data_IF_765457375456
#
_entry.id   IF_765457375456
#
_cell.length_a   1.000
_cell.length_b   1.000
_cell.length_c   1.000
_cell.angle_alpha   90.00
_cell.angle_beta   90.00
_cell.angle_gamma   90.00
#
_symmetry.space_group_name_H-M   'P 1'
#
loop_
_entity.id
_entity.type
_entity.pdbx_description
1 polymer ?
#
# COMPACT_ATOMS: atom_id res chain seq x y z
N UNK A 1 49.77 2.75 -10.36
CA UNK A 1 49.55 2.06 -9.24
C UNK A 1 47.88 1.90 -8.66
N UNK A 2 46.66 1.96 -8.67
CA UNK A 2 45.41 2.20 -8.19
C UNK A 2 45.99 1.00 -6.98
N UNK A 3 45.38 1.30 -6.00
CA UNK A 3 45.44 0.40 -4.72
C UNK A 3 44.15 -0.06 -4.93
N UNK A 4 44.04 -1.75 -4.91
CA UNK A 4 42.90 -2.34 -4.73
C UNK A 4 42.27 -2.07 -3.16
N UNK A 5 41.24 -1.51 -3.14
CA UNK A 5 39.82 -1.18 -2.24
C UNK A 5 39.38 -2.19 -2.23
N UNK A 6 39.55 -3.01 -1.01
CA UNK A 6 39.17 -4.07 -0.25
C UNK A 6 37.70 -3.95 -0.32
N UNK A 7 36.81 -4.98 -0.68
CA UNK A 7 35.27 -4.86 -0.96
C UNK A 7 35.04 -5.13 0.48
N UNK A 8 35.13 -5.19 1.49
CA UNK A 8 34.66 -4.92 2.78
C UNK A 8 35.24 -3.70 3.45
N UNK A 9 36.07 -2.93 2.97
CA UNK A 9 36.72 -1.38 3.47
C UNK A 9 35.39 -0.66 2.55
N UNK A 10 34.93 -0.85 1.21
CA UNK A 10 33.73 -0.22 0.21
C UNK A 10 32.76 -0.26 1.10
N UNK A 11 31.90 -1.95 1.40
CA UNK A 11 31.02 -1.81 2.55
C UNK A 11 30.67 -1.09 3.31
N UNK A 12 31.70 -1.07 3.94
CA UNK A 12 31.55 -0.44 5.58
C UNK A 12 31.30 1.32 5.54
N UNK A 13 32.34 1.69 4.03
CA UNK A 13 32.30 2.78 3.82
C UNK A 13 30.99 3.34 3.34
N UNK A 14 30.44 2.67 2.38
CA UNK A 14 28.63 2.53 1.92
C UNK A 14 28.21 2.62 3.38
N UNK A 15 28.13 1.68 4.11
CA UNK A 15 27.32 1.29 4.95
C UNK A 15 26.95 2.97 6.01
N UNK A 16 28.30 3.29 6.40
CA UNK A 16 28.32 4.39 6.84
C UNK A 16 27.69 6.22 6.27
N UNK A 17 27.75 6.04 4.99
CA UNK A 17 27.31 6.97 3.98
C UNK A 17 25.61 6.82 3.81
N UNK A 18 24.97 5.58 4.06
CA UNK A 18 23.88 5.52 4.35
C UNK A 18 23.21 6.25 5.65
N UNK A 19 23.68 5.23 6.41
CA UNK A 19 23.69 5.82 7.97
C UNK A 19 23.51 7.60 8.28
N UNK A 20 24.31 8.25 7.59
CA UNK A 20 24.60 9.64 7.35
C UNK A 20 23.43 10.23 6.97
N UNK A 21 22.63 9.75 5.68
CA UNK A 21 21.58 10.14 5.15
C UNK A 21 20.48 9.76 5.66
N UNK A 22 20.19 8.51 6.05
CA UNK A 22 19.51 7.90 6.90
C UNK A 22 18.99 9.18 8.07
N UNK A 23 20.09 9.86 8.82
CA UNK A 23 19.04 10.80 9.53
C UNK A 23 18.82 11.77 9.21
N UNK A 24 19.11 12.43 8.06
CA UNK A 24 18.33 13.49 7.33
C UNK A 24 16.85 13.05 6.67
N UNK A 25 16.65 12.28 6.76
CA UNK A 25 14.69 11.59 6.58
C UNK A 25 14.07 12.34 8.03
N UNK A 26 12.68 12.78 7.74
CA UNK A 26 12.21 13.21 8.65
C UNK A 26 11.11 12.71 9.59
N UNK A 27 10.98 11.93 9.43
CA UNK A 27 10.45 10.40 10.30
C UNK A 27 10.88 9.73 10.76
N UNK A 28 11.13 9.40 12.05
CA UNK A 28 11.65 8.50 12.76
C UNK A 28 11.18 7.31 12.46
N UNK A 29 10.53 6.85 12.29
CA UNK A 29 10.05 5.34 11.55
C UNK A 29 10.83 5.10 10.37
N UNK A 30 10.77 5.92 9.45
CA UNK A 30 11.53 5.72 8.25
C UNK A 30 13.10 5.38 8.41
N UNK A 31 13.90 6.49 9.86
CA UNK A 31 15.08 6.35 9.95
C UNK A 31 15.30 4.58 10.49
N UNK A 32 14.55 4.12 11.57
CA UNK A 32 14.60 2.62 11.92
C UNK A 32 14.64 1.86 10.40
N UNK A 33 13.58 2.23 9.76
CA UNK A 33 13.19 0.85 8.95
C UNK A 33 14.73 1.24 8.45
N UNK A 34 14.86 1.86 7.27
CA UNK A 34 15.90 1.93 6.52
C UNK A 34 17.59 1.45 7.22
N UNK A 35 17.98 1.66 8.81
CA UNK A 35 18.74 1.33 9.53
C UNK A 35 18.99 0.08 9.45
N UNK A 36 17.55 -0.84 9.99
CA UNK A 36 17.66 -1.91 9.62
C UNK A 36 18.12 -2.86 8.20
N UNK A 37 17.38 -2.15 7.26
CA UNK A 37 17.32 -2.55 6.14
C UNK A 37 19.17 -2.82 5.62
N UNK A 38 19.67 -1.36 5.68
CA UNK A 38 20.79 -1.67 5.22
C UNK A 38 22.00 -1.99 6.06
N UNK A 39 21.55 -2.16 7.55
CA UNK A 39 22.22 -2.93 8.20
C UNK A 39 22.07 -4.27 7.85
N UNK A 40 21.13 -4.99 7.38
CA UNK A 40 21.08 -6.85 6.77
C UNK A 40 21.10 -6.51 5.61
N UNK A 41 21.84 -5.31 4.65
CA UNK A 41 21.79 -5.56 3.54
C UNK A 41 23.61 -5.74 3.23
N UNK A 42 24.25 -5.27 4.23
CA UNK A 42 25.21 -4.83 4.73
C UNK A 42 26.49 -5.91 5.19
N UNK A 43 25.55 -6.80 5.87
CA UNK A 43 25.86 -8.27 6.89
C UNK A 43 25.82 -9.11 5.51
N UNK A 44 24.89 -9.12 4.02
CA UNK A 44 24.58 -10.29 3.27
C UNK A 44 26.25 -10.14 2.45
N UNK A 45 26.29 -8.68 2.19
CA UNK A 45 27.73 -8.46 1.58
C UNK A 45 28.93 -9.39 2.36
N UNK A 46 28.82 -8.60 3.70
CA UNK A 46 30.20 -9.16 4.46
C UNK A 46 30.18 -10.97 4.72
N UNK A 47 29.04 -11.55 4.42
CA UNK A 47 28.66 -13.22 4.62
C UNK A 47 29.70 -13.93 3.58
N UNK A 48 29.26 -12.89 2.48
CA UNK A 48 29.00 -13.63 1.28
C UNK A 48 30.79 -13.38 0.23
N UNK A 49 31.69 -13.07 1.45
CA UNK A 49 33.16 -12.95 0.69
C UNK A 49 33.24 -14.03 -0.38
N UNK A 50 32.88 -15.32 0.19
CA UNK A 50 33.51 -16.26 -0.84
C UNK A 50 33.09 -16.15 -2.21
N UNK A 51 32.00 -15.69 -2.72
CA UNK A 51 31.53 -15.59 -4.34
C UNK A 51 31.33 -14.28 -4.59
N UNK A 52 32.47 -14.05 -5.01
CA UNK A 52 32.41 -12.35 -5.90
C UNK A 52 31.85 -11.78 -6.55
N UNK A 53 31.00 -12.63 -7.45
CA UNK A 53 29.94 -12.24 -8.33
C UNK A 53 28.96 -11.73 -7.61
N UNK A 54 28.49 -12.15 -6.83
CA UNK A 54 27.06 -12.21 -5.89
C UNK A 54 27.60 -11.19 -4.99
N UNK A 55 28.42 -11.19 -4.10
CA UNK A 55 29.53 -9.88 -3.46
C UNK A 55 29.03 -8.25 -4.13
N UNK A 56 29.83 -8.62 -5.32
CA UNK A 56 29.63 -7.27 -6.53
C UNK A 56 28.13 -6.87 -6.47
N UNK A 57 27.44 -7.72 -6.70
CA UNK A 57 25.51 -7.33 -7.32
C UNK A 57 25.15 -7.17 -6.06
N UNK A 58 25.73 -6.75 -4.70
CA UNK A 58 25.19 -6.62 -3.86
C UNK A 58 25.91 -5.40 -2.96
N UNK A 59 26.86 -5.10 -3.50
CA UNK A 59 27.72 -4.08 -3.75
C UNK A 59 27.17 -2.63 -4.25
N UNK A 60 27.13 -3.46 -5.21
CA UNK A 60 25.54 -2.68 -6.29
C UNK A 60 24.61 -2.23 -5.78
N UNK A 61 23.79 -2.76 -5.06
CA UNK A 61 22.19 -2.59 -5.01
C UNK A 61 22.95 -1.65 -3.99
N UNK A 62 24.02 -1.86 -2.80
CA UNK A 62 23.94 -0.75 -1.50
C UNK A 62 24.51 0.72 -1.93
N UNK A 63 25.06 0.37 -3.06
CA UNK A 63 25.46 2.07 -3.59
C UNK A 63 24.35 2.52 -4.03
N UNK A 64 23.29 1.88 -4.58
CA UNK A 64 22.16 2.40 -5.74
C UNK A 64 21.10 2.58 -4.22
N UNK A 65 21.14 2.18 -3.52
CA UNK A 65 20.44 2.64 -1.98
C UNK A 65 20.78 4.03 -1.73
N UNK A 66 21.97 4.13 -1.62
CA UNK A 66 22.70 5.31 -1.42
C UNK A 66 22.56 6.31 -1.63
N UNK A 67 22.40 6.17 -3.50
CA UNK A 67 21.86 7.23 -4.51
C UNK A 67 20.68 7.27 -4.35
N UNK A 68 19.45 6.51 -4.02
CA UNK A 68 18.14 6.67 -3.73
C UNK A 68 17.92 8.01 -2.55
N UNK A 69 18.92 7.41 -1.41
CA UNK A 69 18.52 8.26 -0.53
C UNK A 69 18.93 9.79 -0.75
N UNK A 70 20.01 9.61 -1.17
CA UNK A 70 20.82 11.02 -1.31
C UNK A 70 19.99 11.89 -2.18
N UNK A 71 19.09 11.25 -3.17
CA UNK A 71 18.04 11.97 -4.21
C UNK A 71 17.06 12.67 -3.58
N UNK A 72 16.32 11.33 -2.41
CA UNK A 72 15.55 11.69 -1.81
C UNK A 72 15.24 13.24 -0.60
N UNK A 73 16.61 13.26 -0.16
CA UNK A 73 17.23 14.06 0.25
C UNK A 73 17.28 15.37 -0.18
N UNK A 74 17.72 15.53 -1.33
CA UNK A 74 17.60 16.65 -2.29
C UNK A 74 16.23 17.31 -2.68
N UNK A 75 15.13 16.53 -1.96
CA UNK A 75 14.26 16.85 -2.13
C UNK A 75 13.93 16.50 -3.64
N UNK A 76 14.12 15.26 -3.97
CA UNK A 76 13.25 14.10 -5.45
C UNK A 76 12.38 13.79 -5.28
N UNK A 77 11.19 14.28 -5.25
CA UNK A 77 10.08 13.31 -5.19
C UNK A 77 9.69 12.20 -5.11
N UNK A 78 10.13 11.41 -6.58
CA UNK A 78 9.72 10.49 -7.12
C UNK A 78 11.07 9.24 -5.98
N UNK A 79 12.12 9.60 -5.98
CA UNK A 79 13.19 8.89 -4.93
C UNK A 79 12.51 9.07 -3.66
N UNK A 80 11.78 10.32 -2.72
CA UNK A 80 10.89 10.26 -1.79
C UNK A 80 10.07 9.21 -1.89
N UNK A 81 8.76 9.12 -2.70
CA UNK A 81 7.85 8.48 -2.75
C UNK A 81 8.38 6.58 -2.99
N UNK A 82 9.24 5.92 -3.69
CA UNK A 82 10.11 4.98 -3.42
C UNK A 82 10.41 4.99 -2.07
N UNK A 83 10.94 5.68 -1.66
CA UNK A 83 11.32 5.31 0.00
C UNK A 83 10.04 4.87 0.84
N UNK A 84 9.41 6.04 0.81
CA UNK A 84 7.49 5.80 1.68
C UNK A 84 7.21 4.67 1.05
N UNK A 85 7.18 3.88 -0.37
CA UNK A 85 7.16 2.52 -0.74
C UNK A 85 7.38 1.64 -0.34
N UNK A 86 9.09 1.49 -0.68
CA UNK A 86 9.50 0.42 0.12
C UNK A 86 9.31 0.09 1.89
N UNK A 87 9.63 1.16 2.64
CA UNK A 87 9.03 1.10 4.08
C UNK A 87 8.11 0.95 4.65
N UNK A 88 6.40 1.18 3.36
CA UNK A 88 5.22 1.38 4.03
C UNK A 88 4.94 0.15 3.68
N UNK A 89 6.07 -0.84 2.69
CA UNK A 89 5.19 -2.52 2.53
C UNK A 89 4.55 -2.67 1.19
N UNK A 90 4.69 -1.11 -0.17
CA UNK A 90 4.30 -1.14 -0.94
C UNK A 90 4.82 -1.68 -2.32
N UNK A 91 5.87 -1.99 -2.34
CA UNK A 91 7.57 -2.32 -2.97
C UNK A 91 8.21 -3.46 -2.35
N UNK A 92 8.58 -4.23 -3.10
CA UNK A 92 9.78 -5.03 -2.95
C UNK A 92 9.73 -5.94 -1.45
N UNK A 93 10.37 -6.46 -0.46
CA UNK A 93 10.20 -7.66 -0.25
C UNK A 93 9.17 -7.44 1.05
N UNK A 94 9.03 -6.56 1.61
CA UNK A 94 8.04 -6.29 2.91
C UNK A 94 6.43 -6.43 2.15
N UNK A 95 6.26 -5.60 1.23
CA UNK A 95 5.03 -6.31 0.36
C UNK A 95 5.14 -7.42 -0.16
N UNK A 96 5.85 -8.71 -0.74
CA UNK A 96 5.50 -9.76 -0.52
C UNK A 96 5.29 -10.35 0.70
N UNK A 97 6.00 -10.00 1.44
CA UNK A 97 5.64 -10.70 3.03
C UNK A 97 4.19 -10.18 3.61
N UNK A 98 4.04 -9.17 3.35
CA UNK A 98 2.26 -8.72 3.59
C UNK A 98 1.43 -9.24 2.69
N UNK A 99 1.79 -9.89 1.40
CA UNK A 99 0.43 -10.34 0.16
C UNK A 99 0.67 -11.90 0.68
N UNK A 100 1.75 -12.32 0.62
CA UNK A 100 2.06 -13.95 0.88
C UNK A 100 0.71 -14.51 2.15
N UNK A 101 0.51 -14.21 3.32
CA UNK A 101 -0.79 -14.72 3.87
C UNK A 101 -2.20 -14.62 3.18
N UNK A 102 -2.02 -13.68 2.48
CA UNK A 102 -3.18 -13.74 1.20
C UNK A 102 -3.38 -14.84 0.34
N UNK A 103 -2.17 -15.15 0.28
CA UNK A 103 -2.42 -16.14 -1.10
C UNK A 103 -2.58 -17.39 -0.60
N UNK A 104 -2.61 -17.87 0.34
CA UNK A 104 -3.30 -19.32 0.71
C UNK A 104 -4.68 -18.90 1.44
N UNK A 105 -5.91 -19.96 1.59
CA UNK A 105 -6.53 -19.64 2.67
C UNK A 105 -6.54 -20.81 3.44
N UNK A 106 -6.42 -21.41 5.09
CA UNK A 106 -6.48 -22.68 5.30
C UNK A 106 -7.68 -23.29 5.70
N UNK A 107 -8.85 -22.55 5.30
CA UNK A 107 -10.01 -23.03 5.36
C UNK A 107 -10.76 -23.24 4.11
N UNK A 108 -10.37 -23.21 2.92
CA UNK A 108 -11.12 -23.39 1.63
C UNK A 108 -10.22 -24.43 1.71
N UNK A 109 -10.76 -25.76 0.73
CA UNK A 109 -9.90 -27.17 0.42
C UNK A 109 -9.37 -26.70 -0.86
N UNK A 110 -7.83 -26.98 -0.89
CA UNK A 110 -7.00 -26.72 -2.15
C UNK A 110 -8.18 -27.09 -3.63
N UNK A 111 -8.19 -26.30 -4.78
CA UNK A 111 -8.98 -26.42 -5.72
C UNK A 111 -8.04 -28.14 -6.52
N UNK A 112 -8.96 -28.82 -7.47
CA UNK A 112 -8.21 -30.03 -8.26
C UNK A 112 -7.36 -29.71 -9.07
N UNK A 113 -6.15 -30.68 -9.28
CA UNK A 113 -4.99 -30.54 -10.16
C UNK A 113 -6.23 -30.14 -11.79
N UNK A 114 -5.71 -29.32 -12.38
CA UNK A 114 -5.80 -29.39 -13.89
C UNK A 114 -5.71 -30.70 -14.57
N UNK A 115 -4.55 -30.86 -14.49
CA UNK A 115 -3.75 -31.94 -14.89
C UNK A 115 -4.20 -33.42 -13.62
N UNK A 116 -4.39 -34.20 -13.90
CA UNK A 116 -4.40 -35.56 -12.87
C UNK A 116 -3.25 -35.80 -12.92
N UNK A 117 -3.04 -36.36 -11.49
CA UNK A 117 -1.77 -36.91 -10.73
C UNK A 117 -0.54 -35.46 -10.56
N UNK A 118 -0.84 -34.10 -11.13
CA UNK A 118 0.19 -32.97 -11.18
C UNK A 118 -0.43 -31.98 -10.15
N UNK A 119 0.34 -32.16 -9.00
CA UNK A 119 0.09 -31.09 -7.72
C UNK A 119 0.27 -29.32 -8.15
N UNK A 120 1.31 -29.39 -9.16
CA UNK A 120 1.64 -28.20 -9.38
C UNK A 120 0.39 -27.54 -10.25
N UNK A 121 -0.30 -28.62 -10.96
CA UNK A 121 -1.19 -28.01 -11.76
C UNK A 121 -2.41 -27.21 -11.47
N UNK A 122 -2.72 -27.37 -10.10
CA UNK A 122 -3.49 -26.30 -9.32
C UNK A 122 -3.84 -24.95 -9.47
N UNK A 123 -4.92 -24.90 -10.11
CA UNK A 123 -5.20 -23.55 -10.24
C UNK A 123 -4.88 -22.60 -9.09
N UNK A 124 -4.64 -21.08 -9.11
CA UNK A 124 -4.16 -20.34 -8.26
C UNK A 124 -5.92 -20.06 -7.06
N UNK A 125 -5.72 -20.20 -5.80
CA UNK A 125 -6.94 -19.74 -4.78
C UNK A 125 -6.44 -18.26 -4.84
N UNK A 126 -7.35 -17.98 -4.98
CA UNK A 126 -8.16 -16.54 -4.08
C UNK A 126 -8.92 -16.88 -3.07
N UNK A 127 -8.12 -15.91 -1.64
CA UNK A 127 -8.65 -15.85 -0.41
C UNK A 127 -9.64 -14.41 -0.55
N UNK A 128 -11.17 -14.43 0.12
CA UNK A 128 -11.95 -13.63 0.15
C UNK A 128 -11.22 -12.19 0.37
N UNK A 129 -10.33 -12.04 1.39
CA UNK A 129 -9.34 -10.71 1.45
C UNK A 129 -8.93 -10.49 -0.04
N UNK A 130 -8.71 -11.27 -0.49
CA UNK A 130 -7.64 -10.66 -2.06
C UNK A 130 -8.82 -10.55 -2.88
N UNK A 131 -9.89 -11.18 -3.37
CA UNK A 131 -10.98 -10.79 -4.26
C UNK A 131 -11.79 -9.70 -3.80
N UNK A 132 -11.61 -9.00 -2.80
CA UNK A 132 -11.84 -7.99 -2.75
C UNK A 132 -11.03 -6.97 -3.07
N UNK A 133 -9.72 -6.89 -2.43
CA UNK A 133 -9.01 -6.05 -2.68
C UNK A 133 -8.86 -5.92 -4.54
N UNK A 134 -8.67 -6.92 -5.24
CA UNK A 134 -8.67 -7.25 -7.01
C UNK A 134 -10.09 -6.64 -7.64
N UNK A 135 -11.04 -6.68 -6.95
CA UNK A 135 -12.38 -6.13 -7.63
C UNK A 135 -12.38 -4.66 -7.07
N UNK A 136 -11.66 -3.84 -6.00
CA UNK A 136 -11.38 -2.49 -6.35
C UNK A 136 -9.99 -1.90 -7.04
N UNK A 137 -10.34 -1.01 -7.65
CA UNK A 137 -9.11 -0.50 -8.62
C UNK A 137 -8.34 0.48 -7.61
N UNK A 138 -8.75 1.16 -6.58
CA UNK A 138 -8.16 1.92 -5.56
C UNK A 138 -6.62 1.33 -5.30
N UNK A 139 -6.93 -0.08 -4.95
CA UNK A 139 -5.67 -1.07 -4.74
C UNK A 139 -4.75 -1.62 -5.46
N UNK A 140 -4.79 -0.95 -6.42
CA UNK A 140 -3.91 -1.90 -7.37
C UNK A 140 -3.24 -0.67 -8.17
N UNK A 141 -1.85 -0.64 -8.46
CA UNK A 141 -1.07 0.41 -9.33
C UNK A 141 -1.32 0.90 -10.57
N UNK A 142 -2.29 -0.11 -11.22
CA UNK A 142 -2.66 0.35 -12.64
C UNK A 142 -4.30 1.11 -12.36
N UNK A 143 -4.86 0.99 -11.45
CA UNK A 143 -5.93 1.53 -11.21
C UNK A 143 -7.45 0.91 -11.55
N UNK A 144 -7.06 0.16 -12.21
CA UNK A 144 -8.10 -0.67 -13.21
C UNK A 144 -9.03 -1.67 -12.18
N UNK A 145 -10.55 -1.99 -12.26
CA UNK A 145 -11.09 -2.62 -11.20
C UNK A 145 -10.47 -4.84 -11.77
N UNK A 146 -10.40 -5.82 -11.64
CA UNK A 146 -10.58 -6.92 -12.13
C UNK A 146 -11.83 -7.51 -12.13
N UNK A 147 -12.56 -7.81 -12.85
CA UNK A 147 -13.91 -8.73 -12.56
C UNK A 147 -13.79 -9.52 -12.18
N UNK A 148 -14.71 -10.36 -11.42
CA UNK A 148 -14.82 -11.69 -10.91
C UNK A 148 -14.56 -12.74 -12.13
N UNK A 149 -15.36 -12.18 -13.23
CA UNK A 149 -15.03 -13.45 -14.25
C UNK A 149 -13.83 -13.82 -14.65
N UNK A 150 -12.85 -12.65 -14.80
CA UNK A 150 -11.80 -12.36 -15.44
C UNK A 150 -10.45 -13.30 -14.28
N UNK A 151 -11.14 -13.67 -13.20
CA UNK A 151 -10.24 -14.07 -12.24
C UNK A 151 -10.62 -15.67 -12.56
N UNK A 152 -11.25 -16.34 -12.98
CA UNK A 152 -11.93 -17.58 -13.14
C UNK A 152 -11.13 -17.76 -14.44
N UNK A 153 -11.63 -16.70 -15.66
CA UNK A 153 -11.19 -16.54 -16.78
C UNK A 153 -10.54 -15.56 -17.57
N UNK A 154 -9.18 -15.80 -17.45
CA UNK A 154 -8.27 -15.18 -17.98
C UNK A 154 -8.92 -14.32 -19.16
N UNK A 155 -8.37 -13.15 -19.39
CA UNK A 155 -8.48 -12.88 -20.72
C UNK A 155 -7.46 -12.99 -21.87
N UNK A 156 -6.43 -13.65 -21.27
CA UNK A 156 -5.49 -14.21 -22.68
C UNK A 156 -5.86 -16.12 -22.51
N UNK A 157 -6.66 -16.34 -21.73
CA UNK A 157 -7.19 -17.64 -22.50
C UNK A 157 -8.08 -18.18 -23.29
N UNK A 158 -7.63 -18.77 -24.40
CA UNK A 158 -8.56 -18.62 -25.37
C UNK A 158 -10.17 -19.56 -25.31
N UNK A 159 -10.76 -19.02 -26.53
CA UNK A 159 -12.27 -19.97 -26.04
C UNK A 159 -12.04 -21.35 -26.23
N UNK A 160 -11.53 -21.69 -27.21
CA UNK A 160 -10.94 -22.81 -27.78
C UNK A 160 -10.52 -23.91 -25.68
N UNK A 161 -10.24 -22.93 -25.23
CA UNK A 161 -9.86 -23.57 -23.82
C UNK A 161 -11.54 -24.15 -22.79
N UNK A 162 -12.52 -23.97 -23.51
CA UNK A 162 -13.59 -24.25 -22.86
C UNK A 162 -13.99 -25.80 -23.59
N UNK A 163 -14.51 -27.00 -23.11
CA UNK A 163 -14.42 -28.17 -23.59
C UNK A 163 -15.70 -28.23 -24.83
N UNK A 164 -16.74 -27.37 -24.86
CA UNK A 164 -18.13 -27.08 -25.68
C UNK A 164 -17.92 -26.19 -26.50
N UNK A 165 -16.58 -25.20 -26.78
CA UNK A 165 -17.19 -24.40 -27.38
C UNK A 165 -16.93 -24.51 -29.12
N UNK A 166 -16.94 -23.80 -30.30
CA UNK A 166 -17.16 -24.06 -31.14
C UNK A 166 -15.35 -24.78 -31.84
N UNK A 167 -14.65 -23.57 -31.29
CA UNK A 167 -13.21 -23.86 -31.47
C UNK A 167 -12.96 -24.85 -31.15
N UNK A 168 -12.59 -24.81 -30.07
CA UNK A 168 -12.24 -26.53 -29.37
C UNK A 168 -13.23 -28.11 -30.08
N UNK A 169 -13.88 -27.46 -30.61
CA UNK A 169 -14.93 -28.98 -31.83
C UNK A 169 -14.06 -28.80 -32.76
N UNK A 170 -13.18 -27.91 -33.99
CA UNK A 170 -12.55 -27.86 -35.05
C UNK A 170 -11.45 -28.06 -34.96
N UNK A 171 -10.95 -27.80 -34.01
CA UNK A 171 -9.57 -27.67 -33.83
C UNK A 171 -8.89 -28.96 -32.67
N UNK A 172 -9.83 -29.41 -31.96
CA UNK A 172 -9.17 -30.21 -30.86
C UNK A 172 -9.46 -29.27 -29.19
N UNK A 173 -9.16 -30.07 -28.37
CA UNK A 173 -9.05 -29.51 -26.75
C UNK A 173 -7.44 -28.70 -26.77
N UNK A 174 -7.49 -27.69 -26.23
CA UNK A 174 -7.01 -26.92 -25.60
C UNK A 174 -5.74 -27.45 -24.64
N UNK A 175 -3.90 -27.55 -24.81
CA UNK A 175 -2.99 -27.94 -23.94
C UNK A 175 -3.73 -27.66 -22.71
N UNK A 176 -3.94 -28.59 -21.51
CA UNK A 176 -3.94 -28.20 -20.24
C UNK A 176 -2.69 -27.67 -19.47
N UNK A 177 -1.35 -27.84 -19.31
CA UNK A 177 -0.29 -27.55 -19.56
C UNK A 177 -0.34 -25.97 -19.58
N UNK A 178 -0.82 -25.45 -21.19
CA UNK A 178 -1.14 -24.36 -21.29
C UNK A 178 -1.78 -23.25 -20.65
N UNK A 179 -2.76 -24.07 -20.84
CA UNK A 179 -3.76 -23.65 -19.61
C UNK A 179 -3.89 -22.69 -18.09
N UNK A 180 -2.73 -24.00 -17.29
CA UNK A 180 -2.53 -23.97 -16.28
C UNK A 180 -1.17 -22.79 -16.23
N UNK A 181 -0.50 -22.52 -17.18
CA UNK A 181 0.79 -21.29 -17.36
C UNK A 181 -0.06 -20.20 -17.80
N UNK A 182 -1.09 -20.33 -18.28
CA UNK A 182 -1.91 -18.81 -18.56
C UNK A 182 -2.30 -18.39 -16.96
N UNK A 183 -2.84 -19.37 -16.37
CA UNK A 183 -3.88 -19.01 -15.41
C UNK A 183 -3.07 -18.32 -14.17
N UNK A 184 -1.57 -19.14 -14.06
CA UNK A 184 -0.40 -18.84 -13.05
C UNK A 184 0.48 -17.41 -13.10
N UNK A 185 0.60 -17.63 -14.67
CA UNK A 185 0.90 -16.28 -15.10
C UNK A 185 0.27 -14.97 -15.01
N UNK A 186 -0.91 -15.20 -15.19
CA UNK A 186 -2.33 -13.89 -15.14
C UNK A 186 -1.99 -13.75 -13.53
N UNK A 187 -2.47 -14.89 -12.63
CA UNK A 187 -2.11 -14.46 -11.18
C UNK A 187 -1.00 -13.93 -10.48
N UNK A 188 -0.04 -14.20 -11.33
CA UNK A 188 1.09 -13.77 -10.75
C UNK A 188 1.26 -12.05 -10.90
N UNK A 189 1.02 -12.29 -11.95
CA UNK A 189 1.25 -10.45 -12.50
C UNK A 189 -0.13 -9.65 -11.99
N UNK A 190 -1.29 -9.91 -11.47
CA UNK A 190 -2.21 -9.14 -10.94
C UNK A 190 -1.54 -9.17 -9.75
N UNK A 191 -1.10 -10.51 -8.86
CA UNK A 191 -0.52 -10.53 -7.65
C UNK A 191 0.28 -8.92 -7.20
N UNK A 192 1.47 -9.16 -8.36
CA UNK A 192 2.20 -7.92 -7.93
C UNK A 192 1.95 -6.64 -8.48
N UNK A 193 0.86 -6.28 -9.09
CA UNK A 193 0.18 -4.84 -8.79
C UNK A 193 -0.85 -4.66 -7.92
N UNK A 194 -0.58 -5.47 -6.56
CA UNK A 194 -1.80 -5.16 -5.27
C UNK A 194 -0.87 -4.38 -4.26
N UNK A 195 -1.57 -3.61 -3.64
CA UNK A 195 -1.20 -3.03 -2.21
C UNK A 195 -1.95 -3.72 -1.73
N UNK A 196 -0.83 -4.64 -0.23
CA UNK A 196 -1.63 -4.85 0.70
C UNK A 196 -2.09 -4.38 1.44
N UNK A 197 -3.28 -4.85 2.31
CA UNK A 197 -3.58 -4.13 3.59
C UNK A 197 -2.86 -3.79 4.68
N UNK A 198 -2.98 -3.06 5.17
CA UNK A 198 -2.19 -2.54 5.81
C UNK A 198 -2.77 -2.71 7.65
N UNK A 199 -4.03 -2.43 7.78
CA UNK A 199 -4.96 -2.70 8.83
C UNK A 199 -6.39 -3.14 8.27
N UNK A 200 -6.86 -4.17 9.28
CA UNK A 200 -8.18 -4.67 9.08
C UNK A 200 -9.47 -3.63 10.43
N UNK A 201 -10.75 -3.28 9.67
CA UNK A 201 -11.02 -2.79 10.81
C UNK A 201 -12.80 -4.07 10.69
N UNK A 202 -13.15 -3.97 12.13
CA UNK A 202 -14.69 -4.47 11.64
C UNK A 202 -15.14 -3.41 10.99
N UNK A 203 -15.99 -3.38 10.47
CA UNK A 203 -18.02 -2.97 10.31
C UNK A 203 -19.08 -3.77 11.30
N UNK A 204 -18.58 -3.83 12.12
CA UNK A 204 -19.54 -3.54 13.01
C UNK A 204 -20.74 -3.09 13.26
N UNK A 205 -21.67 -3.16 13.88
CA UNK A 205 -23.51 -2.66 13.06
C UNK A 205 -23.16 -0.86 13.98
N UNK A 206 -22.31 -0.37 13.20
CA UNK A 206 -22.59 1.51 13.87
C UNK A 206 -23.38 1.97 12.71
N UNK A 207 -24.12 1.97 13.23
CA UNK A 207 -25.49 2.97 12.76
C UNK A 207 -24.80 4.70 13.00
N UNK A 208 -23.42 4.49 13.32
CA UNK A 208 -22.66 5.63 13.93
C UNK A 208 -22.13 6.27 12.81
N UNK A 209 -23.17 7.49 11.70
CA UNK A 209 -22.24 8.13 10.85
C UNK A 209 -21.58 9.26 11.71
N UNK A 210 -21.53 9.66 12.79
CA UNK A 210 -21.39 10.59 13.57
C UNK A 210 -19.91 10.97 14.60
N UNK A 211 -19.48 9.90 15.39
CA UNK A 211 -18.28 9.51 15.74
C UNK A 211 -16.76 9.80 14.69
N UNK A 212 -16.00 10.45 14.91
CA UNK A 212 -14.90 11.04 14.51
C UNK A 212 -14.13 10.21 13.96
N UNK A 213 -13.08 9.81 12.97
CA UNK A 213 -11.64 9.12 12.75
C UNK A 213 -10.64 8.72 14.19
N UNK A 214 -11.26 8.67 15.44
CA UNK A 214 -10.40 8.26 16.52
C UNK A 214 -9.94 6.70 16.87
N UNK A 215 -11.50 6.13 16.90
CA UNK A 215 -11.46 4.61 16.96
C UNK A 215 -11.40 3.74 16.21
N UNK A 216 -10.39 4.04 15.56
CA UNK A 216 -10.82 2.83 14.50
C UNK A 216 -9.76 1.45 14.75
N UNK A 217 -9.56 1.18 16.17
CA UNK A 217 -8.69 0.23 16.10
C UNK A 217 -9.47 -0.85 16.97
N UNK A 218 -9.79 -1.51 16.37
CA UNK A 218 -10.94 -3.06 16.48
C UNK A 218 -9.05 -3.87 17.48
N UNK A 219 -9.69 -4.05 18.30
CA UNK A 219 -8.88 -5.25 19.24
C UNK A 219 -8.28 -6.51 18.00
N UNK A 220 -6.94 -6.84 17.81
CA UNK A 220 -7.14 -8.34 17.53
C UNK A 220 -7.23 -9.42 18.02
N UNK A 221 -7.90 -9.18 18.88
CA UNK A 221 -8.45 -10.65 19.92
C UNK A 221 -9.66 -10.64 19.04
N UNK A 222 -10.75 -9.63 18.94
CA UNK A 222 -12.09 -9.76 18.83
C UNK A 222 -12.16 -10.01 16.86
N UNK A 223 -11.16 -9.64 16.01
CA UNK A 223 -10.76 -9.72 14.92
C UNK A 223 -10.40 -11.72 14.92
N UNK A 224 -9.83 -12.01 15.67
CA UNK A 224 -9.42 -13.45 15.66
C UNK A 224 -10.63 -14.77 16.02
N UNK A 225 -11.42 -14.10 16.96
CA UNK A 225 -12.67 -14.91 17.50
C UNK A 225 -13.02 -14.99 16.07
N UNK A 226 -13.56 -14.05 15.07
CA UNK A 226 -14.06 -13.81 14.14
C UNK A 226 -13.70 -14.48 12.65
N UNK A 227 -12.66 -15.44 13.36
CA UNK A 227 -11.51 -15.88 12.24
C UNK A 227 -11.06 -14.76 11.16
N UNK A 228 -11.12 -13.70 11.60
CA UNK A 228 -10.12 -12.85 10.21
C UNK A 228 -9.12 -13.00 10.39
N UNK A 229 -8.27 -12.76 9.58
CA UNK A 229 -6.77 -12.76 9.46
C UNK A 229 -5.68 -11.69 9.52
N UNK A 230 -5.19 -11.43 10.34
CA UNK A 230 -4.77 -9.88 10.65
C UNK A 230 -3.51 -10.28 9.53
N UNK A 231 -3.09 -8.67 8.98
CA UNK A 231 -2.35 -7.97 8.57
C UNK A 231 -0.81 -8.46 9.45
N UNK A 232 0.30 -8.57 8.85
CA UNK A 232 1.40 -8.35 9.42
C UNK A 232 1.80 -7.04 10.65
N UNK A 233 0.91 -6.17 10.01
CA UNK A 233 1.77 -5.15 10.30
C UNK A 233 0.38 -4.39 11.22
N UNK A 234 -0.93 -5.18 11.59
CA UNK A 234 -2.08 -4.87 12.24
C UNK A 234 -1.30 -4.16 13.77
N UNK A 235 -1.89 -3.27 14.43
CA UNK A 235 -1.47 -3.15 15.68
C UNK A 235 0.12 -2.21 15.52
N UNK A 236 0.81 -1.70 14.68
CA UNK A 236 2.49 -1.41 14.56
C UNK A 236 2.14 0.07 15.00
N UNK A 237 0.85 0.29 14.48
CA UNK A 237 0.95 2.05 14.95
C UNK A 237 1.51 2.47 13.38
N UNK A 238 1.85 2.13 12.01
CA UNK A 238 2.22 2.71 11.34
C UNK A 238 1.17 3.27 10.71
N UNK A 239 -0.07 2.62 10.13
CA UNK A 239 -0.85 3.53 9.52
C UNK A 239 -1.40 4.62 10.25
N UNK A 240 -1.54 4.57 11.44
CA UNK A 240 -1.89 6.18 12.33
C UNK A 240 -0.71 6.80 11.54
N UNK A 241 0.64 6.47 12.33
CA UNK A 241 1.89 7.12 11.93
C UNK A 241 1.85 7.96 10.61
N UNK A 242 1.12 7.56 9.71
CA UNK A 242 1.35 7.95 7.91
C UNK A 242 0.15 8.67 8.14
N UNK A 243 -0.64 8.86 8.95
CA UNK A 243 -1.92 9.79 9.34
C UNK A 243 -1.02 10.95 9.63
N UNK A 244 -0.93 10.84 10.70
CA UNK A 244 0.06 11.99 11.60
C UNK A 244 0.81 12.68 10.66
N UNK A 245 1.78 12.05 10.12
CA UNK A 245 2.85 12.90 9.18
C UNK A 245 1.92 13.20 8.35
N UNK A 246 1.01 13.00 7.66
CA UNK A 246 -0.40 13.86 6.12
C UNK A 246 -0.84 14.87 7.01
N UNK A 247 -0.67 14.12 8.19
CA UNK A 247 -2.06 16.01 8.88
C UNK A 247 -3.55 15.66 8.33
N UNK A 248 -4.21 16.51 9.23
CA UNK A 248 -5.61 16.57 9.13
C UNK A 248 -5.78 16.57 7.51
N UNK A 249 -6.84 16.34 6.78
CA UNK A 249 -7.25 16.86 5.18
C UNK A 249 -7.37 18.38 5.56
N UNK A 250 -6.97 18.95 4.68
CA UNK A 250 -6.71 19.91 4.88
C UNK A 250 -7.93 21.26 5.25
N UNK A 251 -8.51 21.38 6.50
CA UNK A 251 -9.39 22.55 6.63
C UNK A 251 -8.79 23.41 6.68
N UNK A 252 -7.21 23.96 6.16
CA UNK A 252 -7.23 25.29 5.76
C UNK A 252 -7.14 26.01 5.03
N UNK A 253 -8.83 26.59 5.30
CA UNK A 253 -8.96 27.96 4.36
C UNK A 253 -7.93 28.81 4.05
N UNK A 254 -7.35 29.15 3.31
CA UNK A 254 -6.46 29.58 2.54
C UNK A 254 -7.41 31.30 2.82
N UNK A 255 -7.05 32.03 4.37
CA UNK A 255 -7.84 32.90 5.02
C UNK A 255 -7.29 33.88 3.56
N UNK A 256 -8.40 34.26 2.63
CA UNK A 256 -8.67 35.33 1.75
C UNK A 256 -7.79 36.63 2.44
N UNK A 257 -7.32 37.59 1.63
CA UNK A 257 -6.74 38.68 1.79
C UNK A 257 -7.59 39.61 2.50
N UNK A 258 -8.88 39.78 2.81
CA UNK A 258 -10.28 40.53 3.62
C UNK A 258 -9.56 40.11 5.06
N UNK A 259 -10.05 38.02 5.03
CA UNK A 259 -9.58 37.44 6.14
C UNK A 259 -8.51 38.13 6.85
N UNK A 260 -7.71 37.88 6.15
CA UNK A 260 -5.74 38.19 6.21
C UNK A 260 -6.11 39.63 7.44
N UNK A 261 -6.44 40.77 6.69
CA UNK A 261 -6.84 42.16 7.14
C UNK A 261 -7.83 42.09 8.19
N UNK A 262 -8.58 41.31 8.28
CA UNK A 262 -9.42 41.50 9.67
C UNK A 262 -8.49 40.63 10.74
N UNK A 263 -7.79 39.77 10.30
CA UNK A 263 -7.14 39.30 11.16
C UNK A 263 -5.86 40.10 11.77
N UNK A 264 -5.29 40.84 11.20
CA UNK A 264 -4.72 41.64 11.36
C UNK A 264 -5.20 43.39 11.89
N UNK A 265 -5.88 43.26 12.42
CA UNK A 265 -6.62 44.83 12.81
C UNK A 265 -7.27 44.26 14.47
N UNK A 266 -7.07 43.09 14.86
CA UNK A 266 -7.18 42.26 15.63
C UNK A 266 -8.72 41.66 16.69
N UNK A 267 -9.51 41.74 15.61
CA UNK A 267 -10.71 41.21 15.69
C UNK A 267 -11.32 39.95 16.24
N UNK A 268 -10.36 38.85 16.23
CA UNK A 268 -10.43 37.62 16.77
C UNK A 268 -9.93 37.53 17.91
N UNK A 269 -11.08 36.33 18.52
CA UNK A 269 -11.37 36.17 19.56
C UNK A 269 -10.33 35.15 20.18
N UNK A 270 -10.00 35.00 21.13
CA UNK A 270 -8.58 34.07 22.07
C UNK A 270 -8.20 32.68 21.51
N UNK A 271 -9.95 32.20 21.76
CA UNK A 271 -10.28 31.09 21.24
C UNK A 271 -9.37 31.02 19.16
N UNK A 272 -9.57 31.20 18.80
CA UNK A 272 -8.60 31.63 17.19
C UNK A 272 -7.51 31.43 17.05
N UNK A 273 -6.66 32.47 18.43
CA UNK A 273 -4.95 32.46 17.89
C UNK A 273 -4.50 30.92 18.75
N UNK A 274 -5.45 29.81 19.33
CA UNK A 274 -4.84 28.70 20.07
C UNK A 274 -4.90 27.63 18.77
N UNK A 275 -5.22 27.76 17.83
CA UNK A 275 -5.31 27.20 16.40
C UNK A 275 -4.32 27.27 15.82
N UNK A 276 -3.38 28.12 15.77
CA UNK A 276 -2.40 28.30 14.96
C UNK A 276 -1.07 27.71 14.92
N UNK A 277 -0.72 26.77 14.01
CA UNK A 277 0.79 25.90 14.47
C UNK A 277 1.51 26.71 14.49
N UNK A 278 2.54 26.36 15.50
CA UNK A 278 3.43 26.57 15.48
C UNK A 278 4.51 26.32 14.60
N UNK A 279 6.22 27.38 14.57
CA UNK A 279 6.61 26.63 13.28
C UNK A 279 7.56 26.09 13.80
N UNK A 280 7.86 24.77 12.92
CA UNK A 280 8.20 23.64 13.67
C UNK A 280 9.66 24.10 12.08
N UNK A 281 10.85 23.61 13.17
CA UNK A 281 12.51 24.12 12.83
C UNK A 281 12.92 23.57 11.21
N UNK A 282 13.92 23.90 11.12
CA UNK A 282 15.14 23.25 9.31
C UNK A 282 14.77 22.05 8.73
N UNK A 283 13.49 21.59 9.20
CA UNK A 283 13.11 20.06 8.23
C UNK A 283 12.36 20.65 6.95
N UNK A 284 12.15 19.64 6.08
CA UNK A 284 12.03 19.76 4.59
C UNK A 284 10.45 20.42 4.72
N UNK A 285 10.39 21.27 4.04
CA UNK A 285 8.77 22.03 4.04
C UNK A 285 7.70 21.35 4.50
N UNK A 286 7.28 21.22 5.71
CA UNK A 286 6.16 20.63 6.11
C UNK A 286 4.94 20.17 5.31
N UNK A 287 4.35 21.20 4.19
CA UNK A 287 3.40 21.03 3.09
C UNK A 287 3.83 19.64 1.97
N UNK A 288 5.17 20.22 1.75
CA UNK A 288 5.92 18.51 1.08
C UNK A 288 6.35 17.40 1.54
N UNK A 289 6.10 17.03 3.02
CA UNK A 289 6.48 16.07 3.19
C UNK A 289 4.84 15.10 3.61
N UNK A 290 4.12 15.82 4.00
CA UNK A 290 2.82 16.04 4.36
C UNK A 290 1.83 15.43 2.54
N UNK A 291 2.33 16.27 1.53
CA UNK A 291 1.69 15.46 0.58
C UNK A 291 2.22 14.06 -0.06
N UNK A 292 3.23 14.04 0.49
CA UNK A 292 3.40 12.77 0.34
C UNK A 292 3.30 11.38 0.65
N UNK A 293 3.00 11.78 2.35
CA UNK A 293 2.61 10.99 2.98
C UNK A 293 0.89 10.48 2.58
N UNK A 294 0.22 11.77 2.34
CA UNK A 294 -1.00 12.14 1.67
C UNK A 294 -1.26 10.52 0.35
N UNK A 295 0.13 10.81 -0.60
CA UNK A 295 0.08 9.92 -1.69
C UNK A 295 0.33 8.60 -0.95
N UNK A 296 0.66 8.14 -0.38
CA UNK A 296 1.14 7.03 0.10
C UNK A 296 -0.37 5.98 1.07
N UNK A 297 -0.80 7.02 1.65
CA UNK A 297 -2.00 6.54 2.47
C UNK A 297 -2.97 6.19 1.39
N UNK A 298 -3.10 7.30 0.16
CA UNK A 298 -3.83 6.81 -1.14
C UNK A 298 -3.50 5.02 -1.66
N UNK A 299 -2.16 4.30 -1.28
CA UNK A 299 -1.82 3.36 -1.69
C UNK A 299 -1.88 2.48 -0.69
N UNK A 300 -2.40 2.63 0.66
CA UNK A 300 -2.41 2.01 2.13
C UNK A 300 -3.60 1.51 2.09
N UNK A 301 -4.40 0.98 1.56
CA UNK A 301 -5.95 0.21 1.95
C UNK A 301 -5.85 -0.30 3.00
N UNK A 302 -7.39 0.02 3.81
CA UNK A 302 -7.60 -0.27 5.14
C UNK A 302 -8.82 -1.18 4.54
N UNK A 303 -8.82 -2.44 4.90
CA UNK A 303 -9.78 -3.29 4.60
C UNK A 303 -11.13 -2.90 5.95
N UNK A 304 -12.41 -3.28 5.18
CA UNK A 304 -13.14 -3.28 6.48
C UNK A 304 -14.27 -4.97 6.05
N UNK A 305 -14.11 -5.70 7.44
CA UNK A 305 -14.78 -6.66 7.77
C UNK A 305 -16.19 -6.60 8.29
N UNK A 306 -17.32 -6.68 7.41
CA UNK A 306 -18.49 -7.04 7.70
C UNK A 306 -19.00 -8.71 8.20
N UNK A 307 -18.89 -9.05 9.30
CA UNK A 307 -19.53 -10.05 9.63
C UNK A 307 -21.27 -10.62 9.50
N UNK A 308 -20.92 -11.52 8.72
CA UNK A 308 -22.63 -11.80 8.19
C UNK A 308 -23.65 -12.26 9.54
N UNK A 309 -24.67 -11.76 9.63
CA UNK A 309 -25.72 -11.91 10.36
C UNK A 309 -26.16 -13.65 10.08
N UNK A 310 -25.64 -14.47 10.22
CA UNK A 310 -26.11 -15.83 10.15
C UNK A 310 -24.58 -16.41 9.88
N UNK A 311 -24.88 -17.94 9.06
CA UNK A 311 -23.53 -18.89 9.43
C UNK A 311 -22.33 -19.06 8.13
N UNK A 312 -22.59 -17.60 7.99
CA UNK A 312 -21.83 -17.43 6.17
C UNK A 312 -20.50 -16.71 6.77
N UNK A 313 -19.74 -16.82 5.89
CA UNK A 313 -18.51 -16.09 5.99
C UNK A 313 -18.85 -14.58 5.53
N UNK A 314 -18.35 -13.61 6.47
CA UNK A 314 -18.39 -11.91 6.31
C UNK A 314 -17.79 -11.74 5.25
N UNK A 315 -17.88 -10.38 4.88
CA UNK A 315 -17.56 -9.93 3.33
C UNK A 315 -16.80 -8.57 3.89
N UNK A 316 -15.64 -9.17 2.72
CA UNK A 316 -14.69 -7.59 2.84
C UNK A 316 -14.98 -6.62 2.35
N UNK A 317 -14.81 -5.37 2.54
CA UNK A 317 -14.69 -4.26 1.46
C UNK A 317 -13.52 -3.45 1.47
N UNK A 318 -13.17 -2.42 1.46
CA UNK A 318 -11.85 -1.74 1.05
C UNK A 318 -12.71 -0.51 0.75
N UNK A 319 -11.62 0.56 2.18
CA UNK A 319 -11.60 1.83 2.28
C UNK A 319 -10.19 2.39 2.37
N UNK A 320 -10.27 3.87 2.60
CA UNK A 320 -8.60 4.77 2.49
C UNK A 320 -8.81 5.38 3.55
N UNK A 321 -7.87 6.22 4.05
CA UNK A 321 -7.31 6.69 5.21
C UNK A 321 -8.38 8.54 4.02
N UNK A 322 -8.92 9.14 4.89
CA UNK A 322 -9.63 10.17 4.95
C UNK A 322 -8.48 11.33 4.55
N UNK A 323 -7.26 11.29 4.84
CA UNK A 323 -6.43 12.14 4.62
C UNK A 323 -5.31 11.61 3.17
N UNK A 324 -6.05 10.61 2.79
CA UNK A 324 -5.53 9.87 1.00
C UNK A 324 -5.94 11.01 0.29
N UNK A 325 -5.14 11.37 -0.44
CA UNK A 325 -5.21 11.90 -2.05
C UNK A 325 -5.06 10.68 -3.28
N UNK A 326 -6.49 10.60 -3.35
CA UNK A 326 -7.10 9.57 -4.40
C UNK A 326 -7.87 10.49 -5.49
N UNK A 327 -7.63 10.17 -6.28
CA UNK A 327 -8.26 10.93 -7.77
C UNK A 327 -9.78 11.43 -7.65
N UNK A 328 -10.42 9.97 -6.90
CA UNK A 328 -11.89 9.34 -6.85
C UNK A 328 -11.77 10.65 -5.37
N UNK A 329 -10.87 10.81 -4.07
CA UNK A 329 -11.24 11.45 -2.94
C UNK A 329 -11.75 12.68 -3.40
N UNK A 330 -10.95 13.64 -4.65
CA UNK A 330 -11.34 15.18 -4.86
C UNK A 330 -12.54 15.40 -4.07
N UNK A 331 -13.93 14.24 -4.49
CA UNK A 331 -15.07 14.81 -4.10
C UNK A 331 -15.76 14.44 -2.69
N UNK A 332 -14.65 13.83 -1.54
CA UNK A 332 -15.21 13.41 -0.69
C UNK A 332 -15.88 14.00 0.25
N UNK A 333 -16.73 13.87 1.16
CA UNK A 333 -17.50 15.14 2.30
C UNK A 333 -16.33 15.37 3.16
N UNK A 334 -15.20 14.40 3.35
CA UNK A 334 -14.56 15.21 4.39
C UNK A 334 -12.95 15.97 4.03
N UNK A 335 -13.58 16.52 2.82
CA UNK A 335 -12.49 17.66 2.07
C UNK A 335 -13.56 18.84 1.80
N UNK A 336 -14.85 18.62 1.72
CA UNK A 336 -16.19 20.07 1.75
C UNK A 336 -17.08 19.77 2.99
N UNK A 337 -16.14 20.01 4.35
CA UNK A 337 -17.34 19.29 5.14
C UNK A 337 -18.73 20.38 5.17
N UNK A 338 -18.44 22.21 4.75
CA UNK A 338 -19.68 22.86 4.48
C UNK A 338 -20.59 22.28 3.00
N UNK A 339 -20.20 21.38 2.20
CA UNK A 339 -21.47 21.24 1.77
C UNK A 339 -22.29 21.08 1.94
N UNK A 340 -23.54 21.45 1.64
CA UNK A 340 -24.83 20.94 1.44
C UNK A 340 -24.85 19.15 1.00
N UNK A 341 -25.85 18.90 1.51
CA UNK A 341 -26.55 17.42 0.80
C UNK A 341 -26.65 17.67 -0.69
N UNK A 342 -27.40 18.95 -1.12
CA UNK A 342 -27.18 18.78 -2.51
C UNK A 342 -26.50 19.19 -3.03
N UNK A 343 -25.10 20.25 -2.34
CA UNK A 343 -23.55 19.87 -3.07
C UNK A 343 -23.15 18.60 -3.06
N UNK A 344 -23.38 18.10 -2.47
CA UNK A 344 -22.41 16.98 -2.23
C UNK A 344 -23.15 15.80 -3.50
N UNK A 345 -24.62 15.88 -4.02
CA UNK A 345 -24.96 15.19 -4.78
C UNK A 345 -24.52 16.31 -6.14
N UNK A 346 -24.77 17.09 -6.34
CA UNK A 346 -24.00 17.62 -7.71
C UNK A 346 -22.97 17.63 -7.73
N UNK A 347 -21.40 17.59 -7.07
CA UNK A 347 -20.27 17.43 -7.22
C UNK A 347 -20.44 15.58 -7.33
N UNK A 348 -21.06 14.80 -6.90
CA UNK A 348 -20.92 13.09 -7.19
C UNK A 348 -21.27 12.99 -8.82
N UNK A 349 -22.53 14.19 -9.43
CA UNK A 349 -22.64 14.06 -10.83
C UNK A 349 -21.73 14.09 -11.70
N UNK A 350 -20.39 14.68 -11.00
CA UNK A 350 -18.95 15.49 -11.72
C UNK A 350 -18.17 14.34 -11.99
N UNK A 351 -18.37 13.22 -10.85
CA UNK A 351 -17.41 11.87 -10.62
C UNK A 351 -17.28 11.23 -11.70
N UNK A 352 -16.75 10.62 -12.60
CA UNK A 352 -16.24 9.24 -13.51
C UNK A 352 -17.17 8.31 -13.00
N UNK A 353 -17.80 8.00 -14.12
CA UNK A 353 -18.58 7.20 -13.95
C UNK A 353 -17.73 5.62 -14.00
#
# INVERSE_FOLDING_TARGET
>A
MSKLVSPTATAVSLYRSCLRQIRLLPSEYLRQFFRIKVKDDARAVLERVRRPKTQKSRLKLLGSELRKLERANKSDYKAFEDILDIAYGRKGKLQAELVEPLLSDPRVPRPEPIIPGVEKSRPPLYSEEMKALLANGSTRSTGRTIRPQMILWPPKLPERAKPDSPEAKLWGPFSKRREVNIRWSFFQHEVRKLYPPVQIVSAERTDIELQGPTERNVASSSLNELGVRLPALQETGIFEHAEAMAGPPARIRILTRKEKQALAVGQLTDAQQAELPMPLGPTLPSRWVRRRHKVVLARMPVMIYSPAKGKGPGKYGVSHSPAAVLQQTKWHTARVPFASSEEMQWLASFAPK
#
